data_IF_100176116461
#
_entry.id   IF_100176116461
#
_cell.length_a   1.000
_cell.length_b   1.000
_cell.length_c   1.000
_cell.angle_alpha   90.00
_cell.angle_beta   90.00
_cell.angle_gamma   90.00
#
_symmetry.space_group_name_H-M   'P 1'
#
loop_
_entity.id
_entity.type
_entity.pdbx_description
1 polymer ?
#
# COMPACT_ATOMS: atom_id res chain seq x y z
N UNK A 1 4.93 11.16 -21.55
CA UNK A 1 4.80 12.04 -19.67
C UNK A 1 4.67 10.71 -18.81
N UNK A 2 5.60 10.71 -17.66
CA UNK A 2 5.49 9.86 -16.76
C UNK A 2 5.48 10.38 -15.32
N UNK A 3 5.29 9.59 -14.61
CA UNK A 3 4.57 10.17 -13.06
C UNK A 3 6.26 9.44 -12.49
N UNK A 4 6.51 10.64 -11.36
CA UNK A 4 7.36 10.03 -10.21
C UNK A 4 6.92 10.02 -8.86
N UNK A 5 7.63 9.57 -7.91
CA UNK A 5 6.79 9.58 -6.35
C UNK A 5 7.89 9.51 -5.48
N UNK A 6 7.95 9.89 -4.12
CA UNK A 6 8.67 9.90 -3.07
C UNK A 6 7.98 8.58 -2.15
N UNK A 7 9.42 7.85 -1.86
CA UNK A 7 9.20 7.10 -0.62
C UNK A 7 8.56 7.53 0.60
N UNK A 8 9.49 8.65 0.99
CA UNK A 8 9.19 9.69 1.94
C UNK A 8 8.82 10.65 1.86
N UNK A 9 6.87 11.45 1.91
CA UNK A 9 7.13 12.43 1.39
C UNK A 9 7.53 14.03 2.46
N UNK A 10 7.86 15.08 2.04
CA UNK A 10 8.01 16.40 2.58
C UNK A 10 6.49 17.15 2.89
N UNK A 11 6.10 17.26 1.51
CA UNK A 11 4.78 17.65 2.29
C UNK A 11 3.67 16.49 1.43
N UNK A 12 2.57 17.11 1.25
CA UNK A 12 1.14 15.84 0.95
C UNK A 12 1.53 16.42 -1.07
N UNK A 13 2.01 17.48 -1.32
CA UNK A 13 2.45 17.86 -2.57
C UNK A 13 3.83 18.04 -3.51
N UNK A 14 3.92 17.16 -2.43
CA UNK A 14 6.03 17.11 -2.71
C UNK A 14 6.33 17.19 -4.74
N UNK A 15 5.12 16.53 -5.71
CA UNK A 15 5.50 16.85 -6.51
C UNK A 15 5.35 18.49 -7.31
N UNK A 16 4.50 19.00 -6.97
CA UNK A 16 4.31 20.17 -7.05
C UNK A 16 5.93 21.33 -6.33
N UNK A 17 6.04 20.66 -5.37
CA UNK A 17 7.16 21.66 -4.55
C UNK A 17 8.82 21.09 -5.13
N UNK A 18 8.72 19.91 -5.84
CA UNK A 18 9.82 19.44 -6.55
C UNK A 18 9.85 19.82 -7.81
N UNK A 19 8.88 19.59 -8.66
CA UNK A 19 8.61 20.37 -9.83
C UNK A 19 8.46 19.05 -10.91
N UNK A 20 8.00 17.98 -10.23
CA UNK A 20 7.84 16.35 -11.23
C UNK A 20 6.39 15.90 -11.05
N UNK A 21 6.13 15.44 -12.01
CA UNK A 21 4.52 14.66 -12.46
C UNK A 21 4.23 13.63 -11.38
N UNK A 22 3.71 14.27 -10.40
CA UNK A 22 3.39 13.25 -9.48
C UNK A 22 1.90 12.69 -9.49
N UNK A 23 1.68 11.62 -8.92
CA UNK A 23 0.46 11.28 -8.48
C UNK A 23 -0.46 11.44 -6.53
N UNK A 24 0.18 11.80 -6.40
CA UNK A 24 -0.52 12.65 -5.17
C UNK A 24 -0.86 13.95 -5.51
N UNK A 25 -1.76 14.41 -4.54
CA UNK A 25 -2.48 15.29 -4.50
C UNK A 25 -3.35 15.94 -3.27
N UNK A 26 -3.07 17.27 -2.77
CA UNK A 26 -4.04 17.97 -1.31
C UNK A 26 -4.44 19.19 -2.01
N UNK A 27 -5.64 19.40 -2.15
CA UNK A 27 -5.96 20.84 -2.68
C UNK A 27 -7.84 20.81 -2.05
N UNK A 28 -8.26 21.89 -2.20
CA UNK A 28 -9.76 22.06 -1.95
C UNK A 28 -10.54 21.74 -2.71
N UNK A 29 -10.38 21.46 -4.09
CA UNK A 29 -10.92 20.95 -5.10
C UNK A 29 -10.89 19.77 -5.32
N UNK A 30 -10.16 18.61 -4.37
CA UNK A 30 -9.81 17.42 -5.12
C UNK A 30 -10.89 16.94 -5.68
N UNK A 31 -10.43 16.45 -6.72
CA UNK A 31 -12.14 15.49 -7.29
C UNK A 31 -12.08 13.76 -6.29
N UNK A 32 -13.28 13.79 -5.79
CA UNK A 32 -13.66 12.73 -4.92
C UNK A 32 -13.37 11.34 -6.20
N UNK A 33 -13.63 11.36 -6.97
CA UNK A 33 -13.65 10.26 -7.48
C UNK A 33 -12.64 10.00 -7.88
N UNK A 34 -11.25 10.84 -8.22
CA UNK A 34 -9.68 10.10 -7.93
C UNK A 34 -9.11 9.72 -6.57
N UNK A 35 -9.76 9.71 -5.61
CA UNK A 35 -9.41 9.41 -4.14
C UNK A 35 -10.38 8.21 -3.84
N UNK A 36 -11.64 8.20 -4.39
CA UNK A 36 -12.42 6.76 -4.65
C UNK A 36 -11.55 5.78 -5.42
N UNK A 37 -10.96 6.21 -6.74
CA UNK A 37 -10.01 5.23 -7.26
C UNK A 37 -8.71 4.82 -6.64
N UNK A 38 -8.13 5.59 -6.29
CA UNK A 38 -6.74 5.66 -5.28
C UNK A 38 -7.32 4.52 -4.14
N UNK A 39 -8.44 4.22 -3.36
CA UNK A 39 -8.64 3.74 -2.33
C UNK A 39 -9.05 2.04 -3.06
N UNK A 40 -9.69 2.24 -4.17
CA UNK A 40 -10.07 1.24 -4.80
C UNK A 40 -8.46 0.16 -5.28
N UNK A 41 -8.01 1.20 -6.25
CA UNK A 41 -6.18 1.21 -6.27
C UNK A 41 -5.16 0.81 -5.11
N UNK A 42 -5.86 0.43 -3.62
CA UNK A 42 -4.87 -0.13 -2.62
C UNK A 42 -3.69 1.23 -2.22
N UNK A 43 -4.13 2.40 -2.84
CA UNK A 43 -3.42 4.00 -1.98
C UNK A 43 -4.28 4.35 -1.26
N UNK A 44 -3.43 5.27 -0.51
CA UNK A 44 -4.02 6.40 0.64
C UNK A 44 -5.58 7.52 -0.01
N UNK A 45 -6.68 6.89 0.22
CA UNK A 45 -7.26 8.22 0.40
C UNK A 45 -8.07 8.96 1.44
N UNK A 46 -8.60 10.04 1.28
CA UNK A 46 -9.54 10.67 2.63
C UNK A 46 -10.31 11.49 1.80
N UNK A 47 -11.64 11.18 1.42
CA UNK A 47 -12.73 12.49 0.57
C UNK A 47 -12.59 13.77 1.62
N UNK A 48 -12.57 13.10 2.97
CA UNK A 48 -13.00 14.79 3.83
C UNK A 48 -12.25 15.27 4.12
N UNK A 49 -10.81 15.03 3.73
CA UNK A 49 -9.58 15.48 3.29
C UNK A 49 -8.60 16.13 2.64
N UNK A 50 -10.01 16.15 1.45
CA UNK A 50 -9.53 16.66 0.02
C UNK A 50 -7.93 16.26 -0.51
N UNK A 51 -7.77 14.58 -0.22
CA UNK A 51 -6.21 14.26 -0.57
C UNK A 51 -6.64 12.39 -1.04
N UNK A 52 -5.41 12.13 -1.86
CA UNK A 52 -5.10 10.86 -2.30
C UNK A 52 -3.52 11.11 -2.48
N UNK A 53 -3.16 9.84 -1.90
CA UNK A 53 -1.65 10.29 -1.93
C UNK A 53 -0.58 8.52 -2.00
N UNK A 54 0.14 8.60 -3.18
CA UNK A 54 1.46 7.53 -3.20
C UNK A 54 1.74 7.07 -1.81
N UNK A 55 1.51 5.91 -0.94
CA UNK A 55 2.99 5.29 -0.76
C UNK A 55 3.81 4.44 -1.27
N UNK A 56 4.76 3.92 -1.37
CA UNK A 56 5.30 2.58 -1.44
C UNK A 56 4.33 0.90 -1.80
N UNK A 57 3.73 0.67 -2.57
CA UNK A 57 2.61 0.13 -2.39
C UNK A 57 3.29 -1.01 -3.68
N UNK A 58 1.90 -1.90 -4.51
CA UNK A 58 1.82 -2.56 -4.80
C UNK A 58 2.79 -2.48 -6.00
N UNK A 59 3.06 -3.66 -7.04
CA UNK A 59 3.56 -3.45 -8.56
C UNK A 59 2.61 -3.09 -9.05
N UNK A 60 1.49 -3.56 -9.59
CA UNK A 60 0.08 -3.41 -10.01
C UNK A 60 -0.10 -2.11 -9.90
N UNK A 61 -0.29 -1.30 -8.93
CA UNK A 61 -0.61 0.22 -8.75
C UNK A 61 1.03 0.71 -9.37
N UNK A 62 1.98 0.81 -9.43
CA UNK A 62 3.00 1.43 -10.20
C UNK A 62 2.77 0.91 -11.02
N UNK A 63 2.80 0.06 -11.85
CA UNK A 63 2.51 -0.69 -13.52
C UNK A 63 1.23 0.51 -14.27
N UNK A 64 0.34 0.89 -13.63
CA UNK A 64 -1.16 1.19 -13.86
C UNK A 64 -1.24 2.68 -14.18
N UNK A 65 -0.46 3.05 -12.66
CA UNK A 65 -0.38 4.45 -12.09
C UNK A 65 0.53 5.45 -13.06
N UNK A 66 1.21 4.84 -14.13
CA UNK A 66 2.61 5.40 -14.67
C UNK A 66 3.47 5.56 -14.08
N UNK A 67 3.83 5.34 -12.82
CA UNK A 67 5.17 5.15 -11.92
C UNK A 67 6.08 4.72 -12.40
N UNK A 68 6.85 5.70 -13.22
CA UNK A 68 8.45 5.47 -13.56
C UNK A 68 9.32 5.65 -12.68
N UNK A 69 9.65 6.65 -11.94
CA UNK A 69 10.73 6.60 -11.10
C UNK A 69 9.33 7.14 -9.35
N UNK A 70 10.63 6.37 -8.55
CA UNK A 70 10.41 6.08 -7.25
C UNK A 70 11.86 7.00 -6.78
N UNK A 71 11.74 8.26 -5.58
CA UNK A 71 13.07 8.66 -5.42
C UNK A 71 12.85 8.13 -3.22
N UNK A 72 13.77 7.35 -3.17
CA UNK A 72 14.06 7.59 -1.40
C UNK A 72 15.01 8.28 -0.99
N UNK A 73 14.39 9.35 -0.23
CA UNK A 73 15.20 10.18 0.45
C UNK A 73 15.97 10.05 1.93
N UNK A 74 15.89 9.18 2.09
CA UNK A 74 16.34 8.38 3.43
C UNK A 74 17.17 7.14 2.97
N UNK A 75 17.26 6.86 1.85
CA UNK A 75 17.29 5.39 1.23
C UNK A 75 16.74 4.34 2.19
N UNK A 76 15.61 4.15 2.35
CA UNK A 76 14.26 3.44 2.65
C UNK A 76 13.49 3.21 1.68
N UNK A 77 13.54 2.09 1.51
CA UNK A 77 12.21 1.49 0.50
C UNK A 77 12.70 0.01 0.62
N UNK A 78 11.51 -0.92 0.34
CA UNK A 78 10.95 -2.00 0.31
C UNK A 78 10.62 -2.95 -1.08
N UNK A 79 10.42 -2.07 -2.07
CA UNK A 79 10.51 -2.88 -2.91
C UNK A 79 11.60 -3.18 -3.67
N UNK A 80 11.88 -4.26 -3.27
CA UNK A 80 12.92 -5.40 -4.27
C UNK A 80 12.93 -5.90 -5.39
N UNK A 81 11.42 -5.85 -6.02
CA UNK A 81 10.80 -6.38 -7.64
C UNK A 81 11.26 -5.63 -8.28
N UNK A 82 10.67 -4.74 -8.78
CA UNK A 82 9.96 -4.32 -9.84
C UNK A 82 11.47 -2.81 -9.95
N UNK A 83 11.79 -2.25 -8.71
CA UNK A 83 12.56 -1.10 -8.96
C UNK A 83 14.44 -1.26 -8.83
N UNK A 84 15.00 -0.79 -9.74
CA UNK A 84 16.24 -0.76 -10.11
C UNK A 84 16.79 0.81 -9.45
N UNK A 85 17.46 1.01 -8.72
CA UNK A 85 18.63 2.31 -8.13
C UNK A 85 19.14 2.11 -9.65
N UNK A 86 19.09 3.43 -10.65
CA UNK A 86 19.80 4.08 -11.41
C UNK A 86 20.58 5.23 -11.29
N UNK A 87 20.54 6.04 -9.83
CA UNK A 87 21.20 6.89 -9.02
C UNK A 87 21.09 7.27 -7.93
N UNK A 88 22.64 7.58 -7.07
CA UNK A 88 22.41 8.13 -6.15
C UNK A 88 23.35 9.46 -5.47
N UNK A 89 23.03 9.85 -4.44
CA UNK A 89 23.74 11.17 -4.07
C UNK A 89 23.26 11.01 -2.45
N UNK A 90 24.07 10.84 -1.34
CA UNK A 90 24.19 10.40 -0.38
C UNK A 90 23.30 9.32 -0.16
N UNK A 91 22.39 10.11 1.17
CA UNK A 91 20.92 8.72 1.48
C UNK A 91 19.89 9.30 -0.37
N UNK A 92 19.91 9.83 -1.05
CA UNK A 92 18.85 9.98 -1.98
C UNK A 92 19.06 9.06 -2.71
N UNK A 93 18.20 8.28 -2.97
CA UNK A 93 18.07 7.08 -4.28
C UNK A 93 16.98 7.28 -5.20
N UNK A 94 17.36 7.49 -6.71
CA UNK A 94 16.44 7.23 -7.75
C UNK A 94 16.08 6.08 -8.41
N UNK A 95 15.27 5.18 -7.82
CA UNK A 95 14.90 4.52 -8.42
C UNK A 95 13.67 3.93 -9.67
N UNK A 96 14.50 3.04 -10.61
CA UNK A 96 13.34 3.02 -11.81
C UNK A 96 12.26 1.93 -11.78
N UNK A 97 11.02 2.01 -11.78
CA UNK A 97 10.31 1.08 -12.35
C UNK A 97 10.64 0.38 -13.66
N UNK A 98 10.88 -0.58 -13.75
CA UNK A 98 11.17 -1.73 -15.18
C UNK A 98 10.12 -1.91 -15.73
N UNK A 99 8.82 -1.79 -15.17
CA UNK A 99 7.35 -2.46 -15.24
C UNK A 99 6.51 -1.72 -15.75
N UNK A 100 6.28 0.26 -15.32
CA UNK A 100 5.62 1.34 -15.80
C UNK A 100 4.64 1.13 -16.89
N UNK A 101 3.77 1.69 -17.07
CA UNK A 101 2.86 1.17 -18.15
C UNK A 101 2.93 2.70 -18.86
N UNK A 102 3.27 3.08 -20.24
CA UNK A 102 2.78 4.69 -20.80
C UNK A 102 1.81 4.95 -20.22
N UNK A 103 1.32 6.47 -20.31
CA UNK A 103 -0.15 7.31 -20.64
C UNK A 103 -0.79 6.62 -21.26
N UNK A 104 -0.71 5.73 -22.27
CA UNK A 104 -1.77 5.30 -23.00
C UNK A 104 -0.83 4.18 -23.31
N UNK A 105 -1.97 3.10 -22.96
CA UNK A 105 -1.67 1.32 -23.33
C UNK A 105 -2.67 0.84 -23.77
N UNK A 106 -2.90 -0.30 -24.61
CA UNK A 106 -3.98 -1.43 -24.88
C UNK A 106 -4.56 -2.51 -23.62
N UNK A 107 -5.32 -2.43 -23.56
CA UNK A 107 -6.30 -3.36 -22.65
C UNK A 107 -7.23 -4.13 -23.62
N UNK A 108 -7.55 -5.18 -22.61
CA UNK A 108 -8.73 -5.95 -23.08
C UNK A 108 -9.73 -5.36 -23.30
N UNK A 109 -10.83 -4.98 -23.86
CA UNK A 109 -12.50 -4.10 -23.55
C UNK A 109 -13.34 -4.55 -22.74
N UNK A 110 -13.20 -6.01 -21.96
CA UNK A 110 -13.75 -6.20 -20.55
C UNK A 110 -13.52 -5.17 -19.76
N UNK A 111 -12.24 -4.10 -19.67
CA UNK A 111 -11.99 -3.58 -18.50
C UNK A 111 -12.35 -2.53 -18.47
N UNK A 112 -13.55 -2.39 -19.60
CA UNK A 112 -15.02 -1.36 -19.79
C UNK A 112 -15.79 -1.59 -18.72
N UNK A 113 -16.19 -2.72 -18.20
CA UNK A 113 -16.97 -3.53 -17.16
C UNK A 113 -16.29 -3.34 -15.57
N UNK A 114 -15.29 -2.88 -15.63
CA UNK A 114 -14.47 -2.50 -14.33
C UNK A 114 -15.02 -1.45 -13.46
N UNK A 115 -15.82 -1.69 -11.90
CA UNK A 115 -16.36 -0.52 -11.29
C UNK A 115 -15.64 -0.38 -10.11
N UNK A 116 -15.25 0.97 -9.45
CA UNK A 116 -15.31 1.22 -8.70
C UNK A 116 -16.15 1.01 -7.16
N UNK A 117 -15.48 0.74 -6.23
CA UNK A 117 -16.53 0.44 -5.46
C UNK A 117 -16.46 2.16 -3.86
N UNK A 118 -17.37 2.97 -4.10
CA UNK A 118 -17.42 3.73 -3.05
C UNK A 118 -17.60 3.55 -1.44
N UNK A 119 -17.57 2.75 -0.89
CA UNK A 119 -18.04 2.54 0.42
C UNK A 119 -16.72 1.50 0.80
N UNK A 120 -15.47 2.51 1.37
CA UNK A 120 -14.03 2.21 1.76
C UNK A 120 -14.03 1.09 2.75
N UNK A 121 -15.20 0.70 3.60
CA UNK A 121 -15.30 -0.47 4.85
C UNK A 121 -15.51 -2.04 4.03
N UNK A 122 -16.26 -1.63 2.71
CA UNK A 122 -16.62 -3.14 1.72
C UNK A 122 -16.14 -3.51 0.75
N UNK A 123 -14.45 -3.30 0.88
CA UNK A 123 -13.70 -3.71 -0.39
C UNK A 123 -12.89 -4.10 0.39
N UNK A 124 -12.02 -5.43 -0.44
CA UNK A 124 -10.37 -5.55 -0.42
C UNK A 124 -9.74 -5.04 -1.50
N UNK A 125 -8.64 -3.92 -1.55
CA UNK A 125 -8.26 -3.28 -2.54
C UNK A 125 -7.11 -4.83 -3.43
N UNK A 126 -6.35 -5.35 -2.49
CA UNK A 126 -5.99 -6.91 -3.10
C UNK A 126 -7.05 -7.35 -4.30
N UNK A 127 -8.35 -7.47 -4.06
CA UNK A 127 -9.45 -8.12 -4.98
C UNK A 127 -9.92 -7.25 -6.46
N UNK A 128 -9.85 -5.73 -5.60
CA UNK A 128 -9.96 -4.55 -6.81
C UNK A 128 -9.08 -4.83 -7.90
N UNK A 129 -7.29 -5.07 -7.28
CA UNK A 129 -6.50 -4.58 -8.29
C UNK A 129 -6.38 -6.29 -8.97
N UNK A 130 -6.97 -7.35 -8.39
CA UNK A 130 -6.78 -8.66 -9.19
C UNK A 130 -8.17 -8.94 -10.47
N UNK A 131 -8.83 -7.93 -9.89
CA UNK A 131 -9.98 -7.55 -11.26
C UNK A 131 -9.56 -7.17 -11.89
N UNK A 132 -9.13 -5.91 -11.59
CA UNK A 132 -8.62 -4.88 -12.43
C UNK A 132 -7.39 -5.75 -13.62
N UNK A 133 -6.54 -6.29 -12.93
CA UNK A 133 -5.53 -6.80 -13.96
C UNK A 133 -6.36 -7.84 -14.59
N UNK A 134 -7.23 -8.84 -14.53
CA UNK A 134 -7.48 -9.97 -15.30
C UNK A 134 -8.51 -9.20 -16.24
N UNK A 135 -9.51 -8.08 -15.93
CA UNK A 135 -9.99 -7.71 -16.93
C UNK A 135 -9.49 -7.35 -18.09
N UNK A 136 -8.20 -6.42 -17.12
CA UNK A 136 -6.95 -5.55 -18.09
C UNK A 136 -5.83 -6.83 -19.10
N UNK A 137 -5.56 -7.40 -18.71
CA UNK A 137 -4.89 -8.58 -19.36
C UNK A 137 -5.79 -9.86 -20.33
N UNK A 138 -6.65 -10.20 -20.01
CA UNK A 138 -7.34 -11.24 -19.92
C UNK A 138 -6.53 -12.47 -19.17
N UNK A 139 -5.97 -12.42 -18.05
CA UNK A 139 -5.16 -13.34 -17.63
C UNK A 139 -6.27 -13.49 -16.21
N UNK A 140 -6.40 -15.10 -15.77
CA UNK A 140 -7.61 -15.94 -15.07
C UNK A 140 -7.12 -15.75 -13.85
N UNK A 141 -5.49 -15.90 -13.58
CA UNK A 141 -4.77 -16.51 -11.99
C UNK A 141 -4.90 -14.71 -11.51
N UNK A 142 -5.07 -15.07 -10.25
CA UNK A 142 -5.08 -14.17 -9.67
C UNK A 142 -3.45 -13.19 -9.40
N UNK A 143 -3.06 -11.64 -9.50
CA UNK A 143 -2.03 -11.34 -8.98
C UNK A 143 -1.29 -11.64 -8.06
N UNK A 144 -1.93 -11.81 -6.83
CA UNK A 144 -1.77 -12.07 -5.22
C UNK A 144 -2.33 -13.52 -4.90
N UNK A 145 -0.87 -13.90 -4.18
CA UNK A 145 -1.68 -15.21 -3.21
C UNK A 145 -2.02 -14.75 -1.75
N UNK A 146 -2.80 -14.94 -1.12
CA UNK A 146 -3.20 -14.89 0.31
C UNK A 146 -2.10 -15.49 1.34
N UNK A 147 -2.03 -14.53 2.39
CA UNK A 147 -0.94 -15.39 3.34
C UNK A 147 -2.16 -16.36 4.12
N UNK A 148 -1.61 -17.80 4.98
CA UNK A 148 -2.08 -17.99 6.22
C UNK A 148 -1.76 -17.22 7.34
N UNK A 149 -1.52 -17.16 8.68
CA UNK A 149 -1.42 -16.73 9.76
C UNK A 149 -1.36 -18.24 10.50
N UNK A 150 0.53 -18.18 10.73
CA UNK A 150 0.86 -19.87 11.61
C UNK A 150 0.48 -19.55 12.95
N UNK A 151 1.05 -18.20 13.47
CA UNK A 151 1.10 -18.08 14.76
C UNK A 151 0.74 -17.11 14.89
N UNK A 152 0.45 -16.58 16.51
CA UNK A 152 0.31 -15.26 16.93
C UNK A 152 1.09 -15.23 18.31
N UNK A 153 1.09 -13.62 18.73
CA UNK A 153 1.74 -13.45 19.67
C UNK A 153 1.00 -11.75 19.86
N UNK A 154 -0.02 -12.24 21.21
CA UNK A 154 -0.94 -10.82 21.57
C UNK A 154 -0.47 -10.50 23.08
N UNK A 155 -0.70 -9.52 23.62
CA UNK A 155 -0.94 -8.79 25.18
C UNK A 155 -2.05 -9.41 25.38
N UNK A 156 -1.20 -10.71 26.99
CA UNK A 156 -2.95 -11.20 27.52
C UNK A 156 -4.19 -10.53 27.24
N UNK A 157 -4.84 -11.24 27.28
CA UNK A 157 -6.57 -11.23 26.80
C UNK A 157 -6.83 -10.84 27.69
N UNK A 158 -6.76 -11.45 28.83
CA UNK A 158 -7.51 -10.15 29.60
C UNK A 158 -7.44 -8.80 30.11
N UNK A 159 -6.14 -8.27 29.20
CA UNK A 159 -5.65 -7.06 29.48
C UNK A 159 -5.85 -6.28 28.28
N UNK A 160 -5.95 -7.09 27.01
CA UNK A 160 -6.08 -6.88 25.82
C UNK A 160 -6.78 -7.89 24.95
N UNK A 161 -8.28 -7.92 24.77
CA UNK A 161 -8.81 -8.70 24.17
C UNK A 161 -9.21 -8.74 22.44
N UNK A 162 -8.67 -9.79 21.67
CA UNK A 162 -8.11 -9.82 20.15
C UNK A 162 -9.04 -11.03 19.77
N UNK A 163 -9.89 -10.75 19.17
CA UNK A 163 -11.06 -12.04 17.92
C UNK A 163 -10.81 -11.41 16.80
N UNK A 164 -10.63 -12.69 16.39
CA UNK A 164 -11.11 -13.46 14.75
C UNK A 164 -12.56 -12.78 14.29
N UNK A 165 -12.87 -11.82 13.60
CA UNK A 165 -14.28 -12.01 12.98
C UNK A 165 -14.38 -12.46 11.93
N UNK A 166 -13.10 -12.36 11.33
CA UNK A 166 -12.95 -12.75 9.74
C UNK A 166 -11.88 -13.37 9.10
N UNK A 167 -11.40 -13.37 7.93
CA UNK A 167 -10.41 -13.65 7.51
C UNK A 167 -9.53 -12.19 7.08
N UNK A 168 -8.30 -12.00 7.70
CA UNK A 168 -7.92 -10.99 7.98
C UNK A 168 -8.49 -10.17 8.50
N UNK A 169 -9.52 -10.12 9.40
CA UNK A 169 -10.67 -9.20 10.16
C UNK A 169 -9.97 -9.62 11.78
N UNK A 170 -9.82 -8.56 12.61
CA UNK A 170 -9.60 -8.87 13.80
C UNK A 170 -10.29 -7.80 14.28
N UNK A 171 -11.03 -7.43 15.56
CA UNK A 171 -11.18 -6.64 16.47
C UNK A 171 -10.47 -6.81 18.12
N UNK A 172 -9.92 -5.32 18.30
CA UNK A 172 -9.32 -5.79 19.53
C UNK A 172 -9.29 -4.23 20.17
N UNK A 173 -9.27 -4.19 21.67
CA UNK A 173 -10.04 -3.47 22.61
C UNK A 173 -8.47 -3.45 24.02
N UNK A 174 -8.54 -1.95 24.04
CA UNK A 174 -7.41 -1.91 25.22
C UNK A 174 -8.33 -1.80 26.81
N UNK A 175 -8.06 -3.03 27.25
CA UNK A 175 -8.85 -2.62 28.80
C UNK A 175 -8.13 -2.49 29.96
N UNK A 176 -6.66 -1.75 29.69
CA UNK A 176 -5.55 -1.71 30.59
C UNK A 176 -5.06 -0.35 29.89
N UNK A 177 -5.26 1.15 30.20
CA UNK A 177 -4.55 1.86 29.37
C UNK A 177 -3.43 2.15 29.94
N UNK A 178 -2.82 1.23 31.02
CA UNK A 178 -1.73 1.91 31.90
C UNK A 178 -0.40 0.94 31.24
N UNK A 179 -0.70 0.05 29.74
CA UNK A 179 0.26 -1.03 29.36
C UNK A 179 0.27 -0.44 28.06
N UNK A 180 1.18 -0.74 26.80
CA UNK A 180 1.46 -0.22 25.18
C UNK A 180 1.27 -1.69 25.33
N UNK A 181 -0.01 -2.28 24.72
CA UNK A 181 -0.65 -3.60 24.23
C UNK A 181 0.13 -3.68 22.70
N UNK A 182 0.14 -4.81 22.51
CA UNK A 182 0.17 -5.22 21.13
C UNK A 182 -0.52 -6.66 20.33
N UNK A 183 -0.62 -6.50 18.94
CA UNK A 183 -0.61 -7.56 18.30
C UNK A 183 0.08 -7.72 16.99
N UNK A 184 0.30 -9.51 17.13
CA UNK A 184 1.23 -10.02 16.41
C UNK A 184 0.82 -11.22 15.47
N UNK A 185 0.91 -10.98 14.06
CA UNK A 185 0.56 -12.18 13.63
C UNK A 185 1.71 -12.71 12.52
N UNK A 186 2.16 -13.91 12.81
CA UNK A 186 3.40 -14.31 11.94
C UNK A 186 2.87 -15.47 11.02
N UNK A 187 3.51 -15.41 9.92
CA UNK A 187 2.96 -15.87 8.50
C UNK A 187 4.71 -16.30 8.42
N UNK A 188 4.68 -17.51 7.42
CA UNK A 188 5.42 -18.17 6.65
C UNK A 188 5.49 -17.70 4.97
N UNK A 189 6.41 -16.79 4.67
CA UNK A 189 6.96 -17.02 3.69
C UNK A 189 7.52 -18.32 2.77
N UNK A 190 6.31 -18.63 1.64
CA UNK A 190 6.43 -19.78 0.90
C UNK A 190 7.50 -20.15 0.07
N UNK A 191 7.52 -18.78 -0.26
CA UNK A 191 8.87 -18.51 -1.64
C UNK A 191 9.63 -17.03 -1.68
N UNK A 192 10.90 -16.79 -2.14
CA UNK A 192 11.69 -15.35 -2.04
C UNK A 192 10.87 -15.10 -3.26
N UNK A 193 10.71 -13.47 -2.68
CA UNK A 193 9.63 -12.50 -3.34
C UNK A 193 8.81 -11.53 -2.78
N UNK A 194 8.25 -10.24 -3.27
CA UNK A 194 7.47 -9.43 -2.76
C UNK A 194 6.36 -9.27 -1.78
N UNK A 195 6.27 -9.28 -0.42
CA UNK A 195 5.59 -9.41 0.18
C UNK A 195 4.75 -8.08 0.45
N UNK A 196 3.15 -8.11 0.83
CA UNK A 196 2.47 -7.03 0.61
C UNK A 196 1.90 -7.02 2.01
N UNK A 197 1.47 -6.08 2.26
CA UNK A 197 0.34 -5.67 3.21
C UNK A 197 -0.46 -4.52 3.56
N UNK A 198 -1.94 -5.06 3.90
CA UNK A 198 -3.03 -3.74 3.78
C UNK A 198 -3.33 -3.99 5.22
N UNK A 199 -3.36 -2.81 5.73
CA UNK A 199 -4.29 -2.49 6.72
C UNK A 199 -5.00 -1.19 7.10
N UNK A 200 -5.71 -1.43 7.36
CA UNK A 200 -7.34 -0.39 8.50
C UNK A 200 -7.54 -0.52 9.44
N UNK A 201 -6.85 0.32 10.41
CA UNK A 201 -6.47 0.34 11.74
C UNK A 201 -8.06 1.56 12.55
N UNK A 202 -8.71 1.31 13.05
CA UNK A 202 -9.57 2.28 13.92
C UNK A 202 -8.91 3.09 14.45
N UNK A 203 -8.89 3.71 14.98
CA UNK A 203 -7.90 5.27 15.88
C UNK A 203 -6.35 5.32 15.11
N UNK A 204 -6.00 4.12 14.10
CA UNK A 204 -4.55 5.00 13.86
C UNK A 204 -3.51 4.10 14.50
N UNK A 205 -2.92 3.46 14.16
CA UNK A 205 -1.61 3.20 14.33
C UNK A 205 -0.09 2.49 13.76
N UNK A 206 1.00 2.42 14.16
CA UNK A 206 2.49 2.05 13.14
C UNK A 206 1.95 0.31 13.22
N UNK A 207 2.22 -0.32 12.13
CA UNK A 207 2.80 -1.20 12.12
C UNK A 207 3.87 -1.85 11.68
N UNK A 208 4.85 -2.27 12.48
CA UNK A 208 6.16 -2.58 12.22
C UNK A 208 6.50 -4.58 11.31
N UNK A 209 6.77 -4.79 10.82
CA UNK A 209 7.31 -5.79 9.78
C UNK A 209 8.34 -5.94 10.51
N UNK A 210 8.93 -7.57 10.91
CA UNK A 210 9.44 -8.31 11.35
C UNK A 210 10.07 -9.71 10.13
N UNK A 211 11.07 -9.67 10.59
CA UNK A 211 11.56 -11.04 9.39
C UNK A 211 12.78 -11.72 10.51
N UNK A 212 12.08 -13.21 10.85
CA UNK A 212 12.83 -13.96 11.61
C UNK A 212 12.90 -12.92 12.99
N UNK A 213 11.61 -12.45 13.76
CA UNK A 213 11.84 -11.61 14.62
C UNK A 213 12.51 -10.30 14.87
N UNK A 214 13.51 -10.33 13.89
CA UNK A 214 14.14 -8.64 13.26
C UNK A 214 13.45 -8.06 12.88
N UNK A 215 12.94 -6.83 13.80
CA UNK A 215 12.04 -5.53 12.83
C UNK A 215 13.06 -5.23 11.84
N UNK A 216 12.08 -4.53 10.78
CA UNK A 216 12.60 -4.00 9.69
C UNK A 216 12.59 -2.17 10.07
N UNK A 217 13.76 -1.84 9.83
CA UNK A 217 14.11 0.02 9.92
C UNK A 217 12.83 1.01 9.56
N UNK A 218 11.72 -0.08 8.30
CA UNK A 218 10.17 1.43 8.18
C UNK A 218 9.08 0.54 8.95
N UNK A 219 8.72 1.15 9.19
CA UNK A 219 7.38 1.33 10.34
C UNK A 219 6.55 2.25 9.27
N UNK A 220 4.99 1.19 9.18
CA UNK A 220 3.83 1.54 8.45
C UNK A 220 3.01 2.33 8.81
N UNK A 221 2.92 3.46 9.04
CA UNK A 221 1.43 4.40 9.17
C UNK A 221 0.32 3.94 8.78
N UNK A 222 -0.97 3.09 9.92
CA UNK A 222 -2.15 2.60 9.10
C UNK A 222 -3.40 3.79 9.29
N UNK A 223 -2.79 4.28 9.87
CA UNK A 223 -4.28 5.99 9.92
C UNK A 223 -4.91 5.74 9.06
N UNK A 224 -4.26 5.83 7.92
CA UNK A 224 -5.29 5.67 6.51
C UNK A 224 -4.50 4.06 5.71
N UNK A 225 -5.60 3.50 5.68
CA UNK A 225 -5.71 2.04 4.89
C UNK A 225 -5.09 2.82 3.32
N UNK A 226 -3.72 1.45 3.01
CA UNK A 226 -3.10 1.42 2.06
C UNK A 226 -2.93 0.20 1.85
N UNK A 227 -2.29 -0.22 0.52
CA UNK A 227 -1.49 -1.66 0.15
C UNK A 227 -0.06 -1.01 0.45
N UNK A 228 0.27 -1.97 2.09
CA UNK A 228 2.42 -0.98 1.81
C UNK A 228 2.73 -2.41 0.99
N UNK A 229 3.88 -2.13 0.34
CA UNK A 229 5.49 -2.79 0.40
C UNK A 229 5.96 -3.16 2.00
N UNK A 230 6.13 -4.50 1.89
CA UNK A 230 6.51 -4.62 3.42
C UNK A 230 8.28 -5.47 2.94
N UNK A 231 8.77 -5.82 1.72
CA UNK A 231 9.98 -6.36 1.63
C UNK A 231 10.05 -7.78 1.00
N UNK A 232 10.98 -8.46 0.94
CA UNK A 232 11.00 -9.82 0.76
C UNK A 232 11.20 -10.73 2.34
#
# INVERSE_FOLDING_TARGET
>A
MWRAEMTSTQTLNDAALNHYNGLSMFNSMANVDMTVLFENFGMMGWKSGNRYTYAEGSPVTNLFMNLKYLIARDNIYMNTYDLTEVYGVGNVKLLQNNHYLPMGFMTNSALASWQVDENEDQFNPFDKQNEFFKLATGIKNDVYTPLDVVSQGHTDYNQFPVNKTGYGRYSFSCTDTTVTPHVKWNYEAPKDGLYLMYADISGGDDVTVMINDVAQSKTYGMGRSYIACIGQ
#
